data_IF_328355332221
#
_entry.id   IF_328355332221
#
_cell.length_a   1.000
_cell.length_b   1.000
_cell.length_c   1.000
_cell.angle_alpha   90.00
_cell.angle_beta   90.00
_cell.angle_gamma   90.00
#
_symmetry.space_group_name_H-M   'P 1'
#
loop_
_entity.id
_entity.type
_entity.pdbx_description
1 polymer ?
#
# COMPACT_ATOMS: atom_id res chain seq x y z
N UNK A 1 -14.09 -26.55 -10.41
CA UNK A 1 -14.67 -27.76 -10.40
C UNK A 1 -13.40 -29.20 -10.41
N UNK A 2 -12.65 -29.08 -11.27
CA UNK A 2 -11.88 -29.98 -11.30
C UNK A 2 -10.61 -29.98 -10.37
N UNK A 3 -10.14 -28.74 -9.29
CA UNK A 3 -9.18 -29.32 -8.43
C UNK A 3 -10.06 -30.27 -6.99
N UNK A 4 -10.97 -29.74 -7.14
CA UNK A 4 -11.93 -30.98 -6.54
C UNK A 4 -11.66 -32.69 -6.51
N UNK A 5 -12.04 -32.56 -8.23
CA UNK A 5 -12.00 -34.24 -8.51
C UNK A 5 -10.39 -34.83 -8.00
N UNK A 6 -9.32 -33.79 -8.49
CA UNK A 6 -7.86 -33.60 -8.60
C UNK A 6 -7.96 -34.74 -6.94
N UNK A 7 -8.24 -33.98 -6.29
CA UNK A 7 -8.78 -34.18 -4.63
C UNK A 7 -9.30 -35.51 -4.11
N UNK A 8 -9.78 -36.40 -5.23
CA UNK A 8 -10.59 -37.14 -4.87
C UNK A 8 -11.86 -37.09 -4.57
N UNK A 9 -12.49 -36.06 -4.95
CA UNK A 9 -13.68 -35.63 -4.51
C UNK A 9 -14.94 -35.40 -5.61
N UNK A 10 -15.86 -35.60 -5.70
CA UNK A 10 -16.94 -35.56 -6.56
C UNK A 10 -17.54 -33.64 -7.01
N UNK A 11 -17.60 -33.57 -8.39
CA UNK A 11 -17.78 -31.96 -8.92
C UNK A 11 -18.76 -31.04 -7.95
N UNK A 12 -19.86 -32.21 -7.16
CA UNK A 12 -20.63 -31.79 -7.00
C UNK A 12 -20.66 -31.19 -5.22
N UNK A 13 -19.68 -32.07 -5.04
CA UNK A 13 -19.35 -31.78 -3.47
C UNK A 13 -18.23 -30.86 -3.58
N UNK A 14 -17.79 -30.65 -4.75
CA UNK A 14 -16.15 -29.65 -4.97
C UNK A 14 -17.33 -27.80 -4.87
N UNK A 15 -18.19 -28.15 -5.27
CA UNK A 15 -19.26 -26.96 -5.83
C UNK A 15 -19.71 -26.80 -4.67
N UNK A 16 -20.31 -27.69 -3.61
CA UNK A 16 -21.32 -27.52 -2.44
C UNK A 16 -19.63 -26.18 -1.32
N UNK A 17 -18.34 -27.07 -1.61
CA UNK A 17 -17.65 -26.86 -0.45
C UNK A 17 -16.96 -25.00 -0.99
N UNK A 18 -17.44 -25.12 -2.14
CA UNK A 18 -16.49 -23.34 -3.10
C UNK A 18 -17.69 -22.80 -2.46
N UNK A 19 -19.43 -22.60 -2.42
CA UNK A 19 -19.93 -22.00 -2.12
C UNK A 19 -20.08 -21.87 -0.87
N UNK A 20 -19.95 -22.29 0.22
CA UNK A 20 -19.80 -22.52 1.33
C UNK A 20 -18.57 -21.80 2.18
N UNK A 21 -17.29 -21.66 1.60
CA UNK A 21 -16.11 -21.57 1.85
C UNK A 21 -16.20 -19.95 0.95
N UNK A 22 -17.43 -19.58 0.06
CA UNK A 22 -17.22 -18.41 -0.64
C UNK A 22 -18.32 -17.44 1.03
N UNK A 23 -19.22 -18.16 1.05
CA UNK A 23 -20.32 -17.66 2.39
C UNK A 23 -19.71 -16.90 3.67
N UNK A 24 -18.53 -18.49 3.69
CA UNK A 24 -17.85 -17.86 5.27
C UNK A 24 -16.88 -16.63 5.02
N UNK A 25 -16.31 -16.62 3.68
CA UNK A 25 -15.24 -15.66 3.32
C UNK A 25 -15.90 -13.99 3.78
N UNK A 26 -17.41 -13.92 2.91
CA UNK A 26 -18.02 -12.87 3.34
C UNK A 26 -18.62 -13.06 4.89
N UNK A 27 -19.03 -13.59 5.28
CA UNK A 27 -19.28 -13.25 6.83
C UNK A 27 -18.22 -12.89 7.26
N UNK A 28 -16.72 -13.25 7.31
CA UNK A 28 -15.73 -12.97 8.35
C UNK A 28 -15.67 -11.52 7.59
N UNK A 29 -15.65 -11.42 6.50
CA UNK A 29 -15.03 -9.56 5.75
C UNK A 29 -16.37 -8.63 6.59
N UNK A 30 -17.38 -8.74 6.51
CA UNK A 30 -18.84 -8.08 7.15
C UNK A 30 -18.18 -8.21 8.87
N UNK A 31 -17.78 -9.25 9.32
CA UNK A 31 -17.68 -9.18 10.82
C UNK A 31 -16.46 -8.01 10.92
N UNK A 32 -15.70 -8.44 10.23
CA UNK A 32 -14.38 -7.38 10.33
C UNK A 32 -14.63 -5.77 10.62
N UNK A 33 -15.64 -5.73 9.37
CA UNK A 33 -15.86 -4.37 9.58
C UNK A 33 -17.04 -4.07 10.35
N UNK A 34 -18.09 -4.68 11.00
CA UNK A 34 -17.97 -4.22 12.24
C UNK A 34 -17.35 -4.42 13.65
N UNK A 35 -16.11 -4.97 13.79
CA UNK A 35 -15.65 -5.46 14.77
C UNK A 35 -14.69 -3.89 14.77
N UNK A 36 -14.69 -3.53 13.45
CA UNK A 36 -13.83 -1.90 13.14
C UNK A 36 -14.49 -0.82 13.25
N UNK A 37 -15.58 -0.94 13.28
CA UNK A 37 -16.83 0.31 13.50
C UNK A 37 -16.67 0.00 14.96
N UNK A 38 -17.15 -0.82 15.72
CA UNK A 38 -16.91 -0.89 17.55
C UNK A 38 -15.75 -0.52 17.80
N UNK A 39 -14.44 -0.06 17.59
CA UNK A 39 -13.08 -0.35 17.94
C UNK A 39 -13.18 1.21 17.63
N UNK A 40 -13.09 1.87 16.35
CA UNK A 40 -13.04 3.03 16.11
C UNK A 40 -14.10 3.89 17.11
N UNK A 41 -15.46 3.74 17.33
CA UNK A 41 -16.15 4.22 18.17
C UNK A 41 -15.22 4.16 19.77
N UNK A 42 -14.86 3.22 19.96
CA UNK A 42 -14.20 3.22 21.47
C UNK A 42 -12.87 3.88 21.37
N UNK A 43 -12.21 3.99 20.00
CA UNK A 43 -10.86 4.83 20.04
C UNK A 43 -11.38 6.41 20.37
N UNK A 44 -12.57 6.59 19.60
CA UNK A 44 -13.17 8.37 19.98
C UNK A 44 -14.21 8.49 21.40
N UNK A 45 -14.23 6.99 21.82
CA UNK A 45 -15.00 7.32 23.32
C UNK A 45 -14.10 7.54 24.35
N UNK A 46 -12.64 6.95 23.93
CA UNK A 46 -12.23 7.07 25.20
C UNK A 46 -10.95 8.27 24.70
N UNK A 47 -11.33 8.92 23.64
CA UNK A 47 -10.09 9.69 23.54
C UNK A 47 -8.98 9.52 23.26
N UNK A 48 -8.36 8.07 22.58
CA UNK A 48 -7.44 7.04 22.32
C UNK A 48 -6.62 7.46 21.00
N UNK A 49 -5.53 7.49 20.85
CA UNK A 49 -4.89 7.08 19.46
C UNK A 49 -5.07 5.86 19.00
N UNK A 50 -5.57 5.95 17.60
CA UNK A 50 -5.35 4.30 17.02
C UNK A 50 -4.34 5.16 15.53
N UNK A 51 -3.93 3.57 15.40
CA UNK A 51 -2.78 3.29 14.37
C UNK A 51 -3.30 2.67 13.76
N UNK A 52 -3.47 2.90 12.43
CA UNK A 52 -4.03 1.93 11.08
C UNK A 52 -2.37 1.07 10.48
N UNK A 53 -2.56 0.12 10.65
CA UNK A 53 -1.49 -0.51 9.81
C UNK A 53 -1.65 -0.82 8.42
N UNK A 54 -0.82 -0.03 7.91
CA UNK A 54 -0.89 -0.08 6.30
C UNK A 54 0.00 -0.82 5.42
N UNK A 55 -0.45 -2.18 5.54
CA UNK A 55 0.19 -3.68 5.25
C UNK A 55 -0.02 -4.72 4.11
N UNK A 56 0.95 -5.30 3.56
CA UNK A 56 -0.14 -6.56 2.79
C UNK A 56 -0.60 -7.52 3.97
N UNK A 57 -1.58 -8.07 3.81
CA UNK A 57 -2.51 -9.14 5.00
C UNK A 57 -1.08 -10.08 5.57
N UNK A 58 -0.38 -10.79 4.28
CA UNK A 58 1.12 -11.48 5.02
C UNK A 58 1.78 -10.62 5.84
N UNK A 59 1.82 -9.36 5.62
CA UNK A 59 2.60 -8.93 7.01
C UNK A 59 2.03 -8.75 7.96
N UNK A 60 0.60 -8.42 8.31
CA UNK A 60 -0.07 -8.17 9.41
C UNK A 60 -0.61 -9.13 10.11
N UNK A 61 -0.82 -10.23 9.45
CA UNK A 61 -1.44 -11.16 10.26
C UNK A 61 -0.70 -12.35 10.66
N UNK A 62 0.50 -12.55 9.59
CA UNK A 62 1.23 -13.27 10.04
C UNK A 62 1.99 -13.70 11.37
N UNK A 63 2.09 -14.60 11.99
CA UNK A 63 2.79 -14.05 13.36
C UNK A 63 4.04 -14.40 13.59
N UNK A 64 5.02 -14.93 12.52
CA UNK A 64 6.58 -14.86 11.77
C UNK A 64 6.79 -13.78 11.11
N UNK A 65 5.49 -13.08 10.38
CA UNK A 65 6.06 -11.68 9.31
C UNK A 65 5.72 -10.54 10.08
N UNK A 66 4.86 -10.74 11.30
CA UNK A 66 4.37 -9.36 11.73
C UNK A 66 5.27 -8.53 13.12
N UNK A 67 6.35 -9.33 13.41
CA UNK A 67 7.43 -8.97 14.53
C UNK A 67 6.64 -8.66 15.49
N UNK A 68 5.44 -9.15 15.94
CA UNK A 68 5.07 -8.35 17.28
C UNK A 68 4.41 -6.73 17.35
N UNK A 69 4.45 -6.13 16.17
CA UNK A 69 4.31 -4.76 15.89
C UNK A 69 3.00 -4.21 16.18
N UNK A 70 2.18 -5.27 16.62
CA UNK A 70 0.84 -4.59 16.74
C UNK A 70 0.92 -4.59 18.32
N UNK A 71 1.37 -5.82 18.91
CA UNK A 71 1.62 -5.61 20.46
C UNK A 71 2.13 -4.77 20.82
N UNK A 72 3.75 -4.36 20.03
CA UNK A 72 4.48 -2.98 20.94
C UNK A 72 3.67 -1.78 21.00
N UNK A 73 2.53 -1.54 19.68
CA UNK A 73 1.88 -0.04 19.52
C UNK A 73 0.64 -0.10 20.82
N UNK A 74 0.75 -1.38 21.04
CA UNK A 74 -0.96 -1.28 22.26
C UNK A 74 -0.03 -1.31 23.38
N UNK A 75 1.53 -2.03 23.72
CA UNK A 75 2.12 -1.91 24.67
C UNK A 75 2.61 0.16 25.13
N UNK A 76 2.69 0.48 24.08
CA UNK A 76 3.12 2.30 23.70
C UNK A 76 1.65 3.16 24.04
N UNK A 77 0.60 2.08 24.25
CA UNK A 77 -0.36 2.82 24.74
C UNK A 77 -1.39 3.61 23.34
N UNK A 78 -1.04 3.13 22.34
CA UNK A 78 -2.18 3.43 21.30
C UNK A 78 -2.52 1.91 20.86
N UNK A 79 -3.75 2.44 19.85
CA UNK A 79 -4.80 0.83 19.59
C UNK A 79 -4.17 0.89 17.92
N UNK A 80 -3.54 -0.43 18.21
CA UNK A 80 -3.23 -1.01 16.56
C UNK A 80 -4.42 -1.07 15.94
N UNK A 81 -4.54 -0.74 14.87
CA UNK A 81 -5.81 -0.72 13.74
C UNK A 81 -5.56 -1.51 12.63
N UNK A 82 -6.04 -3.20 12.42
CA UNK A 82 -5.89 -3.84 10.85
C UNK A 82 -6.65 -2.83 9.09
N UNK A 83 -5.90 -3.02 8.60
CA UNK A 83 -6.54 -2.41 7.54
C UNK A 83 -7.54 -2.67 6.95
N UNK A 84 -8.16 -3.87 7.34
CA UNK A 84 -9.46 -4.58 6.97
C UNK A 84 -10.48 -3.96 7.94
N UNK A 85 -10.00 -3.43 9.10
CA UNK A 85 -11.19 -2.80 10.23
C UNK A 85 -12.08 -1.81 9.31
N UNK A 86 -11.19 -0.90 8.30
CA UNK A 86 -11.58 0.34 8.00
C UNK A 86 -12.76 0.04 7.46
N UNK A 87 -13.61 1.07 6.82
CA UNK A 87 -14.87 1.06 6.09
C UNK A 87 -13.97 1.41 4.56
N UNK A 88 -13.17 0.61 3.80
CA UNK A 88 -12.23 0.99 2.87
C UNK A 88 -13.44 1.05 1.63
N UNK A 89 -14.42 0.51 1.58
CA UNK A 89 -15.24 0.60 0.14
C UNK A 89 -16.36 2.04 0.70
N UNK A 90 -16.30 2.61 1.21
CA UNK A 90 -16.66 4.36 1.81
C UNK A 90 -15.70 5.67 0.75
N UNK A 91 -14.25 4.97 0.27
CA UNK A 91 -13.78 5.93 -0.17
C UNK A 91 -13.70 5.45 -1.96
N UNK A 92 -13.72 6.54 -2.44
CA UNK A 92 -14.00 6.57 -3.73
C UNK A 92 -12.03 6.47 -4.49
N UNK A 93 -11.44 5.53 -4.38
CA UNK A 93 -9.61 5.33 -5.30
C UNK A 93 -9.17 6.49 -5.70
N UNK A 94 -10.43 6.66 -6.80
CA UNK A 94 -10.12 7.13 -8.01
C UNK A 94 -10.36 8.67 -7.84
N UNK A 95 -10.38 9.42 -6.75
CA UNK A 95 -10.03 10.66 -6.51
C UNK A 95 -8.70 10.53 -5.90
N UNK A 96 -7.77 10.14 -6.12
CA UNK A 96 -6.38 9.85 -5.88
C UNK A 96 -5.59 9.15 -6.45
N UNK A 97 -5.78 8.29 -7.39
CA UNK A 97 -5.47 7.38 -8.71
C UNK A 97 -5.95 7.62 -9.72
N UNK A 98 -5.58 7.27 -11.04
CA UNK A 98 -6.39 7.69 -12.08
C UNK A 98 -6.39 5.52 -12.52
N UNK A 99 -5.55 5.23 -12.50
CA UNK A 99 -5.49 3.61 -12.50
C UNK A 99 -5.01 3.03 -10.72
N UNK A 100 -5.70 2.81 -10.09
CA UNK A 100 -5.12 2.06 -8.66
C UNK A 100 -5.54 0.80 -9.37
N UNK A 101 -4.32 0.01 -9.64
CA UNK A 101 -3.55 -0.85 -10.11
C UNK A 101 -4.02 -2.79 -9.73
N UNK A 102 -2.93 -2.22 -8.41
CA UNK A 102 -2.69 -3.42 -7.54
C UNK A 102 -3.94 -2.86 -6.60
N UNK A 103 -4.65 -4.67 -6.11
CA UNK A 103 -5.62 -4.83 -4.91
C UNK A 103 -5.38 -3.77 -3.93
N UNK A 104 -3.68 -3.99 -3.01
CA UNK A 104 -3.11 -3.22 -1.86
C UNK A 104 -2.67 -1.71 -2.25
N UNK A 105 -2.76 -1.18 -3.48
CA UNK A 105 -3.06 -0.13 -4.09
C UNK A 105 -4.37 0.30 -3.13
N UNK A 106 -5.07 -0.14 -3.62
CA UNK A 106 -6.49 0.30 -3.63
C UNK A 106 -6.83 0.46 -2.03
N UNK A 107 -6.52 -0.47 -1.06
CA UNK A 107 -6.73 -0.58 0.30
C UNK A 107 -5.60 0.73 0.50
N UNK A 108 -4.35 0.76 0.44
CA UNK A 108 -3.72 2.09 0.79
C UNK A 108 -4.09 3.31 1.13
N UNK A 109 -4.77 3.43 -0.65
CA UNK A 109 -5.55 4.54 -0.61
C UNK A 109 -6.75 4.96 0.02
N UNK A 110 -7.46 3.90 -0.55
CA UNK A 110 -8.71 4.35 1.34
C UNK A 110 -8.11 4.33 2.35
N UNK A 111 -7.47 3.57 2.71
CA UNK A 111 -6.99 3.68 3.94
C UNK A 111 -6.20 4.64 4.43
N UNK A 112 -5.59 5.31 4.00
CA UNK A 112 -4.90 6.68 3.88
C UNK A 112 -6.11 7.79 3.90
N UNK A 113 -6.33 7.72 3.11
CA UNK A 113 -7.64 9.17 3.02
C UNK A 113 -8.67 8.61 4.29
N UNK A 114 -9.32 7.53 4.94
CA UNK A 114 -9.80 7.54 5.99
C UNK A 114 -8.83 8.36 7.05
N UNK A 115 -8.05 7.59 7.00
CA UNK A 115 -6.96 7.79 8.31
C UNK A 115 -6.41 9.21 8.74
N UNK A 116 -6.08 9.90 7.26
CA UNK A 116 -5.94 11.08 7.45
C UNK A 116 -7.07 12.12 7.86
N UNK A 117 -8.43 11.93 7.15
CA UNK A 117 -9.96 13.10 7.64
C UNK A 117 -10.07 12.57 9.32
N UNK A 118 -9.73 11.54 10.07
CA UNK A 118 -9.94 10.91 11.07
C UNK A 118 -8.97 11.63 12.24
N UNK A 119 -8.85 12.86 12.99
CA UNK A 119 -7.94 12.91 14.11
C UNK A 119 -7.22 12.39 15.42
N UNK A 120 -7.91 10.99 15.41
CA UNK A 120 -7.45 10.36 16.35
C UNK A 120 -6.65 9.30 15.54
N UNK A 121 -6.35 8.96 14.17
CA UNK A 121 -5.73 8.06 13.58
C UNK A 121 -4.48 8.20 12.89
N UNK A 122 -3.42 7.65 13.33
CA UNK A 122 -2.21 7.62 12.27
C UNK A 122 -1.97 6.70 11.38
N UNK A 123 -1.25 6.84 10.38
CA UNK A 123 -0.89 5.85 9.63
C UNK A 123 0.78 5.11 10.28
N UNK A 124 0.34 3.44 9.63
CA UNK A 124 1.93 2.79 9.89
C UNK A 124 2.27 2.12 8.98
N UNK A 125 2.93 2.41 8.13
CA UNK A 125 3.47 1.86 6.40
C UNK A 125 4.04 0.76 7.02
N UNK A 126 4.18 -0.75 6.69
CA UNK A 126 4.85 -2.17 6.97
C UNK A 126 4.76 -2.08 5.16
N UNK A 127 6.39 -1.75 4.62
CA UNK A 127 6.70 -2.27 3.53
C UNK A 127 8.28 -3.49 3.64
N UNK A 128 8.08 -4.04 2.34
CA UNK A 128 9.36 -5.21 2.30
C UNK A 128 10.72 -4.11 1.97
N UNK A 129 12.07 -4.78 2.34
CA UNK A 129 12.93 -4.36 1.40
C UNK A 129 13.10 -4.63 -0.29
N UNK A 130 12.71 -4.30 -1.46
CA UNK A 130 12.87 -4.73 -3.09
C UNK A 130 11.40 -4.82 -3.18
N UNK A 131 10.45 -3.96 -2.47
CA UNK A 131 9.15 -4.19 -2.73
C UNK A 131 8.60 -3.19 -3.73
N UNK A 132 8.95 -3.72 -5.12
CA UNK A 132 8.19 -3.07 -6.18
C UNK A 132 7.11 -2.29 -6.03
N UNK A 133 6.06 -3.52 -6.11
CA UNK A 133 4.56 -2.53 -6.43
C UNK A 133 4.56 -1.24 -4.91
N UNK A 134 5.22 -1.97 -3.84
CA UNK A 134 4.95 -0.60 -3.18
C UNK A 134 6.06 0.22 -2.71
N UNK A 135 7.24 0.69 -3.98
CA UNK A 135 7.82 1.59 -4.00
C UNK A 135 6.72 2.76 -4.83
N UNK A 136 5.71 2.23 -5.44
CA UNK A 136 5.11 3.34 -6.06
C UNK A 136 3.84 3.45 -5.62
N UNK A 137 3.52 2.58 -4.34
CA UNK A 137 2.32 3.32 -3.47
C UNK A 137 2.65 3.74 -2.50
N UNK A 138 4.13 4.26 -1.92
CA UNK A 138 4.20 5.07 -0.80
C UNK A 138 4.25 6.12 -0.81
N UNK A 139 4.74 6.89 -2.36
CA UNK A 139 4.35 8.13 -2.49
C UNK A 139 3.05 8.78 -2.54
N UNK A 140 2.04 7.59 -3.16
CA UNK A 140 0.52 8.14 -3.14
C UNK A 140 -0.16 8.31 -1.88
N UNK A 141 0.33 7.39 -0.76
CA UNK A 141 -0.19 7.18 0.86
C UNK A 141 0.58 8.51 1.58
N UNK A 142 1.95 9.07 1.24
CA UNK A 142 2.39 9.88 1.74
C UNK A 142 1.54 11.43 1.44
N UNK A 143 1.33 11.43 0.05
CA UNK A 143 1.00 12.46 -0.21
C UNK A 143 -0.86 12.63 0.34
N UNK A 144 -1.42 11.57 0.69
CA UNK A 144 -2.84 11.55 1.01
C UNK A 144 -2.75 12.02 2.42
N UNK A 145 -1.31 11.63 3.36
CA UNK A 145 -1.34 11.84 4.73
C UNK A 145 -1.06 13.76 5.18
N UNK A 146 -0.70 13.59 3.95
CA UNK A 146 0.43 15.09 3.86
C UNK A 146 1.22 15.56 5.24
N UNK A 147 0.41 16.26 5.95
CA UNK A 147 0.78 16.74 7.19
C UNK A 147 1.10 16.15 8.48
N UNK A 148 0.59 14.98 8.40
CA UNK A 148 -0.31 14.23 9.45
C UNK A 148 0.85 13.15 9.27
N UNK A 149 1.21 13.05 10.90
CA UNK A 149 2.37 11.95 11.03
C UNK A 149 1.95 10.41 10.52
N UNK A 150 2.84 10.18 9.40
CA UNK A 150 2.68 8.50 8.84
C UNK A 150 4.25 7.61 9.35
N UNK A 151 4.45 6.80 10.06
CA UNK A 151 5.25 5.98 10.31
C UNK A 151 5.61 4.69 8.77
N UNK A 152 6.87 4.47 8.35
CA UNK A 152 7.47 4.03 7.45
C UNK A 152 8.53 3.04 7.87
N UNK A 153 8.09 1.36 7.86
CA UNK A 153 9.15 0.86 8.63
C UNK A 153 9.11 -0.46 6.74
N UNK A 154 10.58 -0.50 6.82
CA UNK A 154 10.88 -1.28 5.81
C UNK A 154 11.51 -2.78 6.57
N UNK A 155 10.89 -3.65 6.39
CA UNK A 155 11.35 -4.82 6.84
C UNK A 155 12.21 -6.25 5.73
N UNK A 156 13.29 -6.14 6.29
CA UNK A 156 14.47 -6.91 5.61
C UNK A 156 15.05 -8.69 6.30
N UNK A 157 14.84 -9.18 5.94
CA UNK A 157 15.27 -10.56 6.52
C UNK A 157 16.57 -10.65 7.22
N UNK A 158 17.35 -9.53 7.36
CA UNK A 158 18.47 -9.22 7.89
C UNK A 158 18.45 -8.01 8.87
N UNK A 159 17.03 -7.39 8.96
CA UNK A 159 16.84 -6.53 9.96
C UNK A 159 16.86 -7.14 11.43
N UNK A 160 17.77 -6.86 11.92
CA UNK A 160 17.86 -7.02 13.96
C UNK A 160 16.20 -6.68 14.02
N UNK A 161 15.86 -7.31 14.61
CA UNK A 161 14.21 -7.16 15.89
C UNK A 161 14.55 -5.52 16.65
N UNK A 162 15.77 -5.40 17.29
CA UNK A 162 15.85 -4.32 18.04
C UNK A 162 16.02 -2.80 17.73
N UNK A 163 15.73 -2.89 16.01
CA UNK A 163 16.09 -1.72 15.57
C UNK A 163 14.64 -1.20 15.30
N UNK A 164 13.65 -2.26 15.23
CA UNK A 164 11.87 -1.87 14.85
C UNK A 164 11.43 -1.28 16.11
N UNK A 165 11.84 -1.54 17.25
CA UNK A 165 11.31 -1.37 18.37
C UNK A 165 11.70 0.31 18.63
N UNK A 166 12.93 0.47 18.56
CA UNK A 166 12.90 1.99 19.03
C UNK A 166 12.47 2.81 17.55
N UNK A 167 12.57 2.21 16.55
CA UNK A 167 11.70 3.46 15.15
C UNK A 167 10.25 3.24 15.84
N UNK A 168 9.36 2.00 16.12
CA UNK A 168 7.84 2.61 16.70
C UNK A 168 7.71 3.28 17.94
N UNK A 169 8.16 3.28 19.02
CA UNK A 169 8.82 4.11 19.96
C UNK A 169 8.63 5.51 19.64
N UNK A 170 9.98 6.14 18.51
CA UNK A 170 9.60 6.90 18.18
C UNK A 170 8.83 7.83 17.41
N UNK A 171 8.45 7.00 16.32
CA UNK A 171 6.85 6.97 15.78
C UNK A 171 5.93 7.27 16.90
N UNK A 172 5.49 6.67 17.49
CA UNK A 172 4.75 6.69 18.86
C UNK A 172 4.53 8.15 19.91
N UNK A 173 6.05 8.93 19.98
CA UNK A 173 6.11 10.04 20.32
C UNK A 173 6.08 10.92 19.88
N UNK A 174 6.39 10.74 18.11
CA UNK A 174 5.95 11.67 17.38
C UNK A 174 3.97 12.02 17.42
N UNK A 175 3.55 10.82 17.28
CA UNK A 175 2.19 11.33 17.05
C UNK A 175 1.42 11.65 18.56
N UNK A 176 1.84 11.23 19.73
CA UNK A 176 1.44 12.01 20.84
C UNK A 176 1.76 13.36 21.46
N UNK A 177 3.05 13.80 20.42
CA UNK A 177 3.54 15.49 20.62
C UNK A 177 2.48 15.93 19.43
N UNK A 178 2.58 15.23 18.43
CA UNK A 178 1.60 15.96 17.01
C UNK A 178 0.00 16.12 17.73
N UNK A 179 -0.74 15.12 18.38
CA UNK A 179 -1.94 14.99 18.72
C UNK A 179 -2.22 15.76 20.17
N UNK A 180 -1.36 16.51 20.43
CA UNK A 180 -0.88 17.62 21.53
C UNK A 180 -0.92 18.71 21.46
N UNK A 181 -0.45 19.06 19.62
CA UNK A 181 -0.49 20.33 19.19
C UNK A 181 -1.62 20.54 18.43
N UNK A 182 -1.81 21.82 18.45
CA UNK A 182 -2.98 22.67 18.05
C UNK A 182 -3.16 23.06 16.21
N UNK A 183 -1.93 22.44 15.98
CA UNK A 183 -1.90 22.87 14.18
C UNK A 183 -2.84 21.46 13.55
N UNK A 184 -3.94 22.57 12.62
CA UNK A 184 -4.24 21.21 11.59
C UNK A 184 -2.94 20.85 10.82
N UNK A 185 -2.96 19.56 10.57
CA UNK A 185 -2.21 19.02 8.81
C UNK A 185 -2.76 19.35 7.81
N UNK A 186 -2.30 20.02 7.03
CA UNK A 186 -2.31 19.92 5.59
C UNK A 186 -2.78 18.62 5.02
N UNK A 187 -3.63 18.56 4.70
CA UNK A 187 -4.06 17.39 3.98
C UNK A 187 -4.19 16.97 2.51
N UNK A 188 -4.85 15.71 2.25
CA UNK A 188 -4.69 15.81 0.27
C UNK A 188 -4.76 17.33 -0.63
N UNK A 189 -3.39 17.02 -1.00
CA UNK A 189 -4.00 18.19 -2.11
C UNK A 189 -3.80 18.03 -3.41
N UNK A 190 -4.89 18.19 -4.21
CA UNK A 190 -5.29 17.80 -5.52
C UNK A 190 -3.90 17.94 -6.27
N UNK A 191 -3.31 18.99 -6.32
CA UNK A 191 -2.02 19.24 -7.41
C UNK A 191 -0.97 17.63 -7.03
N UNK A 192 -1.08 17.16 -6.53
CA UNK A 192 -0.60 15.42 -6.49
C UNK A 192 -1.05 14.61 -6.84
N UNK A 193 -2.45 14.97 -7.44
CA UNK A 193 -3.24 13.91 -8.41
C UNK A 193 -2.17 13.35 -9.56
N UNK A 194 -2.09 11.85 -9.78
CA UNK A 194 -0.39 11.37 -10.86
C UNK A 194 -2.13 11.13 -11.48
N UNK A 195 -1.67 11.44 -12.90
CA UNK A 195 -2.43 11.32 -14.00
C UNK A 195 -1.48 10.24 -15.33
N UNK A 196 -1.63 9.38 -16.20
CA UNK A 196 -0.69 8.97 -17.34
C UNK A 196 -1.72 9.10 -18.33
N UNK A 197 -1.46 10.43 -19.68
CA UNK A 197 -2.55 10.23 -20.52
C UNK A 197 -2.26 8.93 -21.52
N UNK A 198 -3.27 7.97 -21.61
CA UNK A 198 -3.40 6.65 -22.80
C UNK A 198 -3.68 7.03 -23.84
N UNK A 199 -3.52 8.37 -24.31
CA UNK A 199 -3.65 9.39 -25.74
C UNK A 199 -2.31 8.44 -26.51
N UNK A 200 -2.44 7.29 -27.17
CA UNK A 200 -1.19 6.77 -27.96
C UNK A 200 -1.47 7.75 -28.98
N UNK A 201 -0.91 8.61 -29.56
CA UNK A 201 -0.98 9.63 -30.76
C UNK A 201 0.60 9.23 -31.59
N UNK A 202 0.00 8.76 -32.71
CA UNK A 202 1.32 8.30 -34.01
C UNK A 202 2.16 9.42 -34.18
N UNK A 203 2.11 10.48 -33.34
CA UNK A 203 2.69 11.53 -33.38
C UNK A 203 3.90 11.62 -32.28
N UNK A 204 3.48 10.92 -31.13
CA UNK A 204 4.77 10.86 -30.16
C UNK A 204 5.41 9.42 -30.37
N UNK A 205 6.62 9.99 -29.64
CA UNK A 205 8.02 8.93 -29.85
C UNK A 205 7.25 8.33 -28.21
N UNK A 206 7.23 7.05 -28.48
CA UNK A 206 7.14 6.40 -27.13
C UNK A 206 8.56 5.95 -27.01
N UNK A 207 9.23 6.41 -25.57
CA UNK A 207 10.54 5.95 -25.05
C UNK A 207 10.12 4.74 -23.93
N UNK A 208 11.21 3.74 -24.66
CA UNK A 208 11.17 2.51 -23.71
C UNK A 208 12.18 1.95 -23.16
N UNK A 209 12.35 2.02 -22.01
CA UNK A 209 13.41 2.09 -20.94
C UNK A 209 14.61 0.62 -21.62
N UNK A 210 16.17 0.90 -21.05
CA UNK A 210 16.51 -0.39 -21.37
C UNK A 210 16.28 -1.42 -20.10
N UNK A 211 15.43 -2.40 -19.70
CA UNK A 211 15.34 -3.24 -18.32
C UNK A 211 16.24 -4.58 -18.73
N UNK A 212 16.19 -5.00 -20.52
CA UNK A 212 16.30 -5.79 -20.68
C UNK A 212 16.49 -6.03 -22.57
N UNK A 213 17.29 -6.91 -23.03
CA UNK A 213 17.21 -7.21 -24.17
C UNK A 213 16.46 -7.51 -25.15
N UNK A 214 15.20 -7.40 -24.42
CA UNK A 214 13.71 -7.67 -25.10
C UNK A 214 13.00 -6.10 -25.57
N UNK A 215 13.37 -5.03 -24.96
CA UNK A 215 13.43 -4.05 -25.08
C UNK A 215 13.52 -3.58 -26.77
N UNK A 216 14.28 -4.00 -27.45
CA UNK A 216 14.80 -3.78 -28.76
C UNK A 216 13.98 -4.88 -29.64
N UNK A 217 13.24 -5.83 -29.44
CA UNK A 217 12.37 -6.53 -30.35
C UNK A 217 10.92 -5.53 -29.77
N UNK A 218 10.99 -5.47 -28.83
CA UNK A 218 9.14 -5.14 -28.63
C UNK A 218 9.27 -3.07 -28.80
N UNK A 219 10.35 -2.61 -29.03
CA UNK A 219 10.29 -1.48 -30.19
C UNK A 219 10.20 -1.86 -31.73
N UNK A 220 11.04 -2.59 -32.09
CA UNK A 220 10.76 -2.68 -33.29
C UNK A 220 9.33 -3.41 -33.70
N UNK A 221 8.83 -4.23 -33.04
CA UNK A 221 7.68 -4.95 -33.13
C UNK A 221 6.02 -3.47 -33.08
N UNK A 222 6.77 -2.70 -32.09
CA UNK A 222 5.78 -1.73 -32.56
C UNK A 222 5.78 -0.41 -33.36
N UNK A 223 7.19 -0.62 -34.14
CA UNK A 223 7.32 0.65 -35.40
C UNK A 223 7.21 -0.26 -36.67
N UNK A 224 7.03 -1.95 -36.61
CA UNK A 224 6.38 -2.37 -37.44
C UNK A 224 4.84 -2.39 -37.79
N UNK A 225 3.85 -1.90 -36.35
CA UNK A 225 2.72 -1.29 -36.66
C UNK A 225 2.44 0.03 -36.46
N UNK A 226 3.59 1.02 -37.19
CA UNK A 226 3.62 2.33 -36.88
C UNK A 226 3.16 3.10 -36.03
N UNK A 227 3.65 2.23 -34.53
CA UNK A 227 4.11 3.14 -33.98
C UNK A 227 5.58 3.88 -33.45
N UNK A 228 5.82 5.18 -33.32
CA UNK A 228 6.86 5.61 -33.19
C UNK A 228 7.58 4.92 -31.80
N UNK A 229 8.73 4.21 -31.95
CA UNK A 229 9.39 3.72 -30.63
C UNK A 229 10.42 4.10 -30.35
N UNK A 230 11.21 4.51 -29.48
CA UNK A 230 12.56 4.41 -29.24
C UNK A 230 13.29 3.24 -28.01
N UNK A 231 14.18 2.44 -28.21
CA UNK A 231 14.92 2.49 -26.55
C UNK A 231 15.43 3.16 -26.12
N UNK A 232 15.18 3.41 -24.97
CA UNK A 232 16.56 4.50 -24.20
C UNK A 232 18.34 3.94 -24.27
N UNK A 233 19.27 4.72 -24.03
CA UNK A 233 20.34 3.57 -23.66
C UNK A 233 21.05 2.90 -22.79
N UNK A 234 21.74 2.25 -22.53
CA UNK A 234 21.94 1.96 -20.90
C UNK A 234 21.87 2.27 -20.19
N UNK A 235 21.25 2.23 -18.93
CA UNK A 235 21.57 3.16 -17.55
C UNK A 235 22.99 3.32 -17.41
N UNK A 236 23.49 4.68 -16.87
CA UNK A 236 24.62 4.99 -16.61
C UNK A 236 24.55 5.75 -15.09
N UNK A 237 26.09 6.19 -14.21
CA UNK A 237 26.59 6.38 -13.16
C UNK A 237 25.25 8.03 -13.18
N UNK A 238 25.14 8.90 -14.28
CA UNK A 238 24.54 9.85 -14.55
C UNK A 238 23.15 9.77 -14.81
N UNK A 239 22.39 8.81 -14.96
CA UNK A 239 21.04 8.13 -14.62
C UNK A 239 20.72 7.95 -13.14
N UNK A 240 21.52 7.68 -12.15
CA UNK A 240 21.62 7.44 -10.83
C UNK A 240 21.91 8.74 -10.37
N UNK A 241 22.79 9.77 -11.10
CA UNK A 241 22.55 11.29 -10.45
C UNK A 241 21.10 11.65 -10.45
N UNK A 242 20.70 11.38 -11.41
CA UNK A 242 19.24 12.32 -12.02
C UNK A 242 18.15 11.56 -11.08
N UNK A 243 18.11 10.02 -11.06
CA UNK A 243 17.20 9.68 -10.63
C UNK A 243 17.00 9.36 -9.11
N UNK A 244 18.23 9.85 -8.36
CA UNK A 244 17.75 10.30 -6.70
C UNK A 244 17.32 11.27 -6.43
N UNK A 245 17.19 11.94 -7.77
CA UNK A 245 16.14 13.45 -7.21
C UNK A 245 14.71 13.02 -7.17
N UNK A 246 14.21 12.34 -7.70
CA UNK A 246 12.87 12.04 -8.03
C UNK A 246 12.80 10.58 -7.53
N UNK A 247 13.48 10.00 -7.25
CA UNK A 247 12.73 8.29 -6.75
C UNK A 247 13.40 8.11 -4.93
N UNK A 248 12.72 7.38 -4.33
CA UNK A 248 13.10 6.80 -3.17
C UNK A 248 14.23 5.99 -2.81
N UNK A 249 14.62 5.13 -3.75
CA UNK A 249 15.31 4.44 -3.74
C UNK A 249 15.50 3.48 -3.79
N UNK A 250 13.58 3.01 -3.63
CA UNK A 250 13.03 1.77 -3.29
C UNK A 250 12.36 1.33 -4.42
N UNK A 251 12.29 2.06 -5.56
CA UNK A 251 11.94 1.49 -6.73
C UNK A 251 13.23 0.34 -7.26
N UNK A 252 12.75 0.02 -8.68
CA UNK A 252 13.91 -1.03 -9.43
C UNK A 252 14.68 -0.05 -10.43
N UNK A 253 16.44 -0.27 -9.75
CA UNK A 253 16.87 0.09 -10.76
C UNK A 253 16.63 -0.49 -11.98
N UNK A 254 16.95 0.79 -13.18
CA UNK A 254 16.65 -0.02 -14.89
C UNK A 254 18.27 -0.64 -15.03
#
# INVERSE_FOLDING_TARGET
ADCAVQMGFSRRRGRRAAIAGIKAQREFEAAEVELGERLLQKIHDNNQLGVVILARSYMSQDSGANLGIAEKLAQLGVVPIPLSFLPLDSVNVYEYSDRPYWFYESKHIAGSAITERDPSLYGLLLTNFGCGPNSFIINIVEDIMGGKPLGQLEIDEHAAEAGIVTRIEAFVDTIKAFARSTGQAKGWDKSAYRSAPVALTSEKTILIPSMAAGAEAFAAAMEAFGVRASVLPPSNEQSLIYSNKVTRGTECLP
#
